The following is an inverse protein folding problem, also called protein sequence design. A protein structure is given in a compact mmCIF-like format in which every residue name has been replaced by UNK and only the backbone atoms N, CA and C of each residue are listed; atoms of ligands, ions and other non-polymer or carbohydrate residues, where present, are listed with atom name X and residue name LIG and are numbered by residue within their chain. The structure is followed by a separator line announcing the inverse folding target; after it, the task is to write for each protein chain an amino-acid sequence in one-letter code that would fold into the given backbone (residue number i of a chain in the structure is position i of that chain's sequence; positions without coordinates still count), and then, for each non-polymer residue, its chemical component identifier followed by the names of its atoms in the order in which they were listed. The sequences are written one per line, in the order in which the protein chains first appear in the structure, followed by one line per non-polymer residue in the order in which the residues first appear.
data_IF_847482026668
#
_entry.id   IF_847482026668
#
_cell.length_a   1.000
_cell.length_b   1.000
_cell.length_c   1.000
_cell.angle_alpha   90.00
_cell.angle_beta   90.00
_cell.angle_gamma   90.00
#
_symmetry.space_group_name_H-M   'P 1'
#
loop_
_entity.id
_entity.type
_entity.pdbx_description
1 polymer ?
#
# COMPACT_ATOMS: atom_id res chain seq x y z
N UNK A 1 30.00 -31.79 76.79
CA UNK A 1 30.17 -30.39 76.70
C UNK A 1 30.80 -29.87 75.53
N UNK A 2 30.53 -28.73 74.59
CA UNK A 2 31.26 -28.88 73.35
C UNK A 2 30.49 -28.61 72.62
N UNK A 3 29.54 -27.66 71.84
CA UNK A 3 28.97 -28.14 70.31
C UNK A 3 28.06 -25.83 70.68
N UNK A 4 28.82 -25.10 70.95
CA UNK A 4 28.36 -23.92 70.88
C UNK A 4 29.07 -23.06 70.60
N UNK A 5 30.27 -22.90 69.93
CA UNK A 5 30.94 -21.57 69.12
C UNK A 5 31.32 -21.43 67.89
N UNK A 6 30.41 -22.46 66.79
CA UNK A 6 30.88 -22.82 65.39
C UNK A 6 29.83 -21.96 64.97
N UNK A 7 28.29 -21.37 65.33
CA UNK A 7 27.78 -21.16 64.35
C UNK A 7 27.86 -19.49 64.31
N UNK A 8 27.98 -19.18 65.36
CA UNK A 8 28.32 -17.52 65.22
C UNK A 8 29.26 -16.79 64.07
N UNK A 9 30.53 -17.65 64.31
CA UNK A 9 31.07 -17.43 62.70
C UNK A 9 31.04 -17.20 61.51
N UNK A 10 30.17 -18.42 61.38
CA UNK A 10 29.70 -18.79 60.11
C UNK A 10 28.65 -17.96 59.60
N UNK A 11 27.78 -17.03 60.31
CA UNK A 11 27.10 -15.93 59.70
C UNK A 11 27.50 -14.64 59.65
N UNK A 12 28.73 -13.98 60.25
CA UNK A 12 29.46 -13.35 59.97
C UNK A 12 30.62 -12.63 58.65
N UNK A 13 30.37 -14.47 57.83
CA UNK A 13 31.12 -14.65 56.71
C UNK A 13 30.19 -13.99 55.55
N UNK A 14 29.03 -14.41 55.90
CA UNK A 14 28.34 -14.30 55.19
C UNK A 14 27.14 -12.62 54.89
N UNK A 15 27.52 -11.83 55.54
CA UNK A 15 26.92 -10.35 55.45
C UNK A 15 27.87 -9.35 54.97
N UNK A 16 28.83 -9.72 55.15
CA UNK A 16 30.28 -9.16 54.15
C UNK A 16 30.45 -9.63 52.73
N UNK A 17 30.12 -10.60 52.30
CA UNK A 17 29.45 -11.07 50.96
C UNK A 17 28.44 -10.26 50.04
N UNK A 18 27.64 -9.41 50.82
CA UNK A 18 26.39 -8.59 49.99
C UNK A 18 26.70 -7.46 49.72
N UNK A 19 27.63 -6.37 49.68
CA UNK A 19 27.97 -5.50 49.20
C UNK A 19 28.49 -5.78 47.33
N UNK A 20 27.70 -6.46 46.44
CA UNK A 20 27.50 -6.12 45.29
C UNK A 20 27.08 -5.22 44.95
N UNK A 21 27.89 -4.46 44.60
CA UNK A 21 27.71 -3.12 43.81
C UNK A 21 26.21 -2.33 43.14
N UNK A 22 25.52 -1.67 43.74
CA UNK A 22 24.21 -1.39 42.77
C UNK A 22 24.57 -1.05 41.65
N UNK A 23 24.88 -1.35 40.72
CA UNK A 23 25.10 -0.80 39.52
C UNK A 23 23.55 -1.01 38.94
N UNK A 24 23.02 0.36 38.82
CA UNK A 24 22.03 0.88 38.08
C UNK A 24 21.55 -0.51 36.73
N UNK A 25 20.81 -1.61 36.56
CA UNK A 25 21.07 -2.72 35.23
C UNK A 25 20.54 -1.62 34.38
N UNK A 26 21.34 -0.83 33.17
CA UNK A 26 20.96 -0.46 31.95
C UNK A 26 19.92 -0.69 31.08
N UNK A 27 19.54 -0.17 30.44
CA UNK A 27 18.24 -0.29 29.59
C UNK A 27 18.10 0.20 28.21
N UNK A 28 17.91 -1.36 27.22
CA UNK A 28 18.65 -1.03 25.99
C UNK A 28 17.23 -0.93 25.36
N UNK A 29 16.84 0.08 24.29
CA UNK A 29 15.59 -0.46 23.40
C UNK A 29 16.25 -0.78 22.03
N UNK A 30 14.96 -1.45 21.17
CA UNK A 30 15.59 -1.36 19.87
C UNK A 30 13.80 -1.81 19.45
N UNK A 31 13.96 -0.97 18.04
CA UNK A 31 12.39 -1.25 17.49
C UNK A 31 12.30 -2.07 15.71
N UNK A 32 11.32 -3.12 15.81
CA UNK A 32 11.09 -3.91 14.84
C UNK A 32 9.73 -3.73 13.84
N UNK A 33 9.89 -3.91 12.62
CA UNK A 33 8.95 -3.73 11.48
C UNK A 33 8.72 -5.06 11.09
N UNK A 34 9.81 -5.90 11.48
CA UNK A 34 9.69 -7.18 10.58
C UNK A 34 8.64 -7.89 10.81
N UNK A 35 7.56 -8.68 8.95
CA UNK A 35 7.06 -10.14 9.46
C UNK A 35 7.97 -11.27 9.87
N UNK A 36 9.11 -11.07 10.07
CA UNK A 36 9.74 -12.40 10.21
C UNK A 36 10.77 -12.00 11.00
N UNK A 37 11.49 -12.84 12.39
CA UNK A 37 12.74 -12.81 12.61
C UNK A 37 13.25 -13.91 12.49
N UNK A 38 14.52 -13.04 11.98
CA UNK A 38 15.53 -14.17 11.49
C UNK A 38 17.39 -14.16 11.96
N UNK A 39 17.98 -14.93 11.89
CA UNK A 39 19.00 -15.27 12.59
C UNK A 39 20.35 -13.48 12.86
N UNK A 40 19.90 -12.84 11.88
CA UNK A 40 20.21 -11.40 11.98
C UNK A 40 19.76 -10.77 13.05
N UNK A 41 18.15 -10.85 12.95
CA UNK A 41 17.83 -9.93 14.01
C UNK A 41 18.21 -10.94 15.58
N UNK A 42 18.32 -11.69 15.78
CA UNK A 42 18.69 -12.74 16.69
C UNK A 42 19.82 -12.41 16.75
N UNK A 43 20.86 -12.31 16.19
CA UNK A 43 22.30 -11.75 16.70
C UNK A 43 22.11 -10.56 17.07
N UNK A 44 21.61 -9.71 16.57
CA UNK A 44 21.55 -8.15 16.81
C UNK A 44 20.75 -8.19 18.20
N UNK A 45 19.87 -8.35 18.93
CA UNK A 45 19.08 -8.64 20.03
C UNK A 45 20.42 -9.31 21.10
N UNK A 46 21.31 -10.24 21.10
CA UNK A 46 22.25 -10.78 21.77
C UNK A 46 22.59 -9.62 22.38
N UNK A 47 23.80 -9.23 21.00
CA UNK A 47 24.27 -7.91 21.39
C UNK A 47 23.84 -7.01 22.12
N UNK A 48 22.66 -6.60 21.77
CA UNK A 48 21.65 -5.78 22.70
C UNK A 48 21.51 -6.25 24.21
N UNK A 49 21.35 -7.27 24.58
CA UNK A 49 21.05 -8.07 25.48
C UNK A 49 22.24 -7.80 26.20
N UNK A 50 23.09 -8.38 25.99
CA UNK A 50 24.82 -7.98 27.00
C UNK A 50 25.08 -6.63 27.57
N UNK A 51 24.31 -5.93 26.89
CA UNK A 51 24.28 -4.11 27.63
C UNK A 51 23.29 -3.82 28.21
N UNK A 52 22.27 -4.74 28.13
CA UNK A 52 21.25 -4.05 29.29
C UNK A 52 20.49 -5.08 28.90
N UNK A 53 19.33 -4.67 30.06
CA UNK A 53 17.31 -5.13 29.66
C UNK A 53 16.91 -4.80 28.51
N UNK A 54 16.57 -5.96 27.43
CA UNK A 54 15.90 -5.42 26.12
C UNK A 54 15.01 -5.16 26.09
N UNK A 55 14.45 -4.22 25.68
CA UNK A 55 12.97 -3.28 25.49
C UNK A 55 12.90 -3.46 24.20
N UNK A 56 12.01 -4.28 23.93
CA UNK A 56 11.74 -4.10 22.06
C UNK A 56 9.90 -3.49 21.73
N UNK A 57 10.38 -2.42 21.13
CA UNK A 57 9.28 -1.76 20.27
C UNK A 57 9.07 -2.38 18.99
N UNK A 58 7.25 -2.67 19.08
CA UNK A 58 7.29 -3.09 18.21
C UNK A 58 5.86 -2.34 16.86
N UNK A 59 6.77 -1.94 15.68
CA UNK A 59 6.06 -0.93 14.83
C UNK A 59 4.20 -1.20 14.92
N UNK A 60 3.77 -0.27 14.84
CA UNK A 60 2.07 -0.50 14.68
C UNK A 60 2.17 -0.66 13.07
N UNK A 61 0.95 -1.35 12.58
CA UNK A 61 0.73 -1.97 10.93
C UNK A 61 0.20 -0.84 10.56
N UNK A 62 -0.25 0.29 11.10
CA UNK A 62 -0.69 1.71 10.42
C UNK A 62 1.10 2.29 10.02
N UNK A 63 1.79 2.52 11.24
CA UNK A 63 3.19 3.07 11.02
C UNK A 63 3.98 2.65 10.00
N UNK A 64 3.85 1.04 10.00
CA UNK A 64 5.16 0.60 8.99
C UNK A 64 4.08 0.59 7.63
N UNK A 65 2.71 0.62 7.40
CA UNK A 65 2.31 1.25 6.27
C UNK A 65 2.45 2.70 5.56
N UNK A 66 3.19 3.61 6.53
CA UNK A 66 3.41 4.47 6.11
C UNK A 66 4.53 5.05 5.73
N UNK A 67 5.64 3.89 5.50
CA UNK A 67 7.40 4.12 4.78
C UNK A 67 7.96 2.57 3.91
N UNK A 68 6.71 2.02 4.60
CA UNK A 68 6.79 0.11 3.55
C UNK A 68 5.78 -0.06 3.42
N UNK A 69 5.54 -1.52 3.19
CA UNK A 69 4.08 -1.96 2.55
C UNK A 69 3.75 -2.68 3.84
N UNK A 70 2.77 -2.56 4.14
CA UNK A 70 1.86 -3.43 5.47
C UNK A 70 2.47 -4.63 5.65
N UNK A 71 2.71 -4.76 6.94
CA UNK A 71 3.66 -6.32 7.31
C UNK A 71 2.19 -7.61 6.93
N UNK A 72 2.20 -8.72 6.32
CA UNK A 72 1.67 -9.78 6.05
C UNK A 72 1.38 -10.41 7.84
N UNK A 73 1.96 -10.27 8.45
CA UNK A 73 1.94 -10.08 10.23
C UNK A 73 1.49 -9.18 10.95
N UNK A 74 0.31 -9.45 11.62
CA UNK A 74 -0.72 -8.62 12.45
C UNK A 74 0.58 -7.84 13.66
N UNK A 75 0.77 -6.71 13.84
CA UNK A 75 1.39 -6.21 15.00
C UNK A 75 1.42 -6.84 16.21
N UNK A 76 -0.35 -7.21 16.55
CA UNK A 76 -0.60 -8.15 17.12
C UNK A 76 0.55 -9.91 18.03
N UNK A 77 0.08 -10.22 16.36
CA UNK A 77 0.80 -11.94 16.22
C UNK A 77 2.45 -11.16 16.18
N UNK A 78 2.87 -10.21 16.00
CA UNK A 78 4.57 -9.85 15.44
C UNK A 78 5.02 -9.61 17.48
N UNK A 79 4.07 -9.29 18.19
CA UNK A 79 4.22 -8.58 19.39
C UNK A 79 4.29 -10.50 20.31
N UNK A 80 3.47 -10.89 19.74
CA UNK A 80 3.82 -12.28 20.95
C UNK A 80 4.93 -13.01 20.55
N UNK A 81 5.16 -13.29 19.42
CA UNK A 81 6.51 -13.38 18.38
C UNK A 81 7.99 -12.89 19.69
N UNK A 82 7.80 -11.49 19.76
CA UNK A 82 8.88 -10.91 20.57
C UNK A 82 8.95 -11.52 21.67
N UNK A 83 7.62 -11.48 22.28
CA UNK A 83 7.28 -11.60 23.53
C UNK A 83 7.95 -13.37 24.43
N UNK A 84 8.00 -13.80 23.13
CA UNK A 84 8.68 -15.34 23.31
C UNK A 84 9.87 -15.33 23.30
N UNK A 85 10.62 -14.21 22.82
CA UNK A 85 12.44 -14.55 22.25
C UNK A 85 12.80 -14.40 23.70
N UNK A 86 13.18 -15.78 23.76
CA UNK A 86 14.49 -15.54 25.09
C UNK A 86 15.70 -14.30 25.29
N UNK A 87 15.11 -13.71 26.65
CA UNK A 87 16.03 -12.59 27.43
C UNK A 87 15.60 -11.19 26.38
N UNK A 88 14.51 -10.82 26.01
CA UNK A 88 13.86 -9.96 25.68
C UNK A 88 12.97 -9.87 27.74
N UNK A 89 12.93 -8.46 27.73
CA UNK A 89 12.34 -7.83 28.89
C UNK A 89 11.45 -7.56 29.12
N UNK A 90 10.63 -6.67 27.97
CA UNK A 90 9.85 -6.43 27.44
C UNK A 90 9.51 -6.03 26.48
N UNK A 91 7.88 -5.93 25.39
CA UNK A 91 7.47 -5.65 24.11
C UNK A 91 6.43 -4.69 24.64
N UNK A 92 6.67 -3.56 23.70
CA UNK A 92 5.80 -2.42 23.72
C UNK A 92 5.84 -2.12 22.32
N UNK A 93 4.29 -1.59 22.16
CA UNK A 93 3.48 -1.04 20.73
C UNK A 93 4.16 0.83 20.51
N UNK A 94 4.91 0.79 19.48
CA UNK A 94 5.46 2.05 18.38
C UNK A 94 4.13 2.42 17.89
N UNK A 95 3.68 3.26 18.08
CA UNK A 95 2.68 3.89 16.74
C UNK A 95 3.12 5.12 16.16
N UNK A 96 4.10 5.29 15.95
CA UNK A 96 4.76 6.22 14.74
C UNK A 96 6.27 5.29 14.52
N UNK A 97 6.55 5.75 13.38
CA UNK A 97 8.25 5.86 13.29
C UNK A 97 9.15 6.53 13.97
N UNK A 98 8.47 7.40 14.74
CA UNK A 98 9.56 8.41 15.85
C UNK A 98 9.67 7.46 16.89
N UNK A 99 10.85 7.90 17.51
CA UNK A 99 11.02 6.61 18.86
C UNK A 99 10.45 7.79 20.17
N UNK A 100 9.98 9.14 19.88
CA UNK A 100 10.02 9.52 21.11
C UNK A 100 8.96 9.52 22.30
N UNK A 101 8.09 8.94 21.68
CA UNK A 101 6.88 8.27 22.97
C UNK A 101 7.92 7.38 23.84
N UNK A 102 8.47 6.43 23.34
CA UNK A 102 8.81 4.95 24.13
C UNK A 102 9.71 5.53 24.53
N UNK A 103 11.35 6.58 23.91
CA UNK A 103 11.81 6.81 24.53
C UNK A 103 11.92 8.20 25.56
N UNK A 104 11.05 8.81 25.36
CA UNK A 104 10.81 9.68 26.69
C UNK A 104 9.64 8.68 28.18
N UNK A 105 9.22 8.00 27.37
CA UNK A 105 8.59 6.98 28.48
C UNK A 105 9.87 6.41 29.25
N UNK A 106 10.87 5.69 28.70
CA UNK A 106 11.50 4.53 29.07
C UNK A 106 12.66 4.88 29.43
N UNK A 107 13.25 5.80 28.86
CA UNK A 107 14.68 6.78 28.87
C UNK A 107 15.63 5.66 28.88
N UNK A 108 15.68 4.77 27.94
CA UNK A 108 16.98 4.01 27.72
C UNK A 108 18.39 4.54 27.77
N UNK A 109 19.41 3.97 28.25
CA UNK A 109 20.75 4.04 28.33
C UNK A 109 20.94 3.62 26.84
N UNK A 110 20.62 2.88 26.01
CA UNK A 110 20.71 2.78 24.65
C UNK A 110 19.71 2.40 23.95
N UNK A 111 20.43 2.65 22.76
CA UNK A 111 19.03 2.53 21.55
C UNK A 111 20.25 2.02 20.69
N UNK A 112 19.79 1.02 19.98
CA UNK A 112 20.75 -0.28 19.17
C UNK A 112 19.71 -0.36 17.84
N UNK A 113 20.46 -0.32 16.44
CA UNK A 113 19.92 -0.70 16.05
C UNK A 113 20.83 -0.91 14.77
N UNK A 114 20.54 -1.04 13.43
CA UNK A 114 21.35 -1.48 12.11
C UNK A 114 21.96 -0.43 11.71
N UNK A 115 22.76 -0.02 10.95
CA UNK A 115 23.44 1.10 10.02
C UNK A 115 22.96 1.83 8.91
N UNK A 116 21.71 0.72 8.84
CA UNK A 116 21.61 1.19 6.98
C UNK A 116 20.35 2.53 7.37
N UNK A 117 20.31 3.14 8.38
CA UNK A 117 19.53 4.30 8.55
C UNK A 117 20.07 5.58 8.29
N UNK A 118 21.62 5.39 8.36
CA UNK A 118 22.67 6.38 8.14
C UNK A 118 22.18 7.15 7.20
N UNK A 119 21.62 6.97 6.22
CA UNK A 119 21.16 7.65 4.80
C UNK A 119 19.64 7.14 4.63
N UNK A 120 19.14 8.08 3.43
CA UNK A 120 18.10 7.60 2.94
C UNK A 120 17.19 8.70 4.16
N UNK A 121 15.69 8.02 3.70
CA UNK A 121 14.44 8.50 4.62
C UNK A 121 14.39 8.02 6.06
N UNK A 122 15.31 7.17 6.63
CA UNK A 122 15.25 7.40 7.82
C UNK A 122 16.58 8.21 8.70
N UNK A 123 17.18 8.73 8.11
CA UNK A 123 18.36 10.01 8.53
C UNK A 123 17.43 10.68 9.48
N UNK A 124 16.22 11.21 9.28
CA UNK A 124 15.89 12.22 10.30
C UNK A 124 15.47 11.66 11.59
N UNK A 125 14.87 10.37 11.13
CA UNK A 125 14.27 9.53 12.66
C UNK A 125 15.76 9.05 13.57
N UNK A 126 16.71 9.10 12.63
CA UNK A 126 17.85 8.51 13.11
C UNK A 126 18.66 9.73 13.97
N UNK A 127 18.25 10.88 13.43
CA UNK A 127 18.95 12.46 13.96
C UNK A 127 18.10 12.53 15.06
N UNK A 128 16.95 12.61 15.24
CA UNK A 128 15.58 12.35 16.40
C UNK A 128 16.12 12.11 17.42
N UNK A 129 16.53 10.60 17.41
CA UNK A 129 16.71 9.30 18.34
C UNK A 129 18.02 9.99 19.35
N UNK A 130 19.51 10.59 18.34
CA UNK A 130 20.19 10.88 18.51
C UNK A 130 20.05 11.75 19.90
N UNK A 131 19.48 13.25 19.08
CA UNK A 131 18.82 14.45 19.99
C UNK A 131 18.21 14.23 21.30
N UNK A 132 16.94 12.84 21.15
CA UNK A 132 16.57 12.17 22.19
C UNK A 132 17.32 11.76 23.72
N UNK A 133 17.87 10.91 23.07
CA UNK A 133 19.19 10.45 23.72
C UNK A 133 20.23 11.09 24.70
N UNK A 134 20.64 12.60 23.62
CA UNK A 134 21.23 13.19 24.47
C UNK A 134 20.71 14.27 25.38
N UNK A 135 19.78 14.59 25.60
CA UNK A 135 18.74 15.06 26.38
C UNK A 135 18.86 14.69 28.04
N UNK A 136 19.24 13.52 27.98
CA UNK A 136 19.15 12.28 29.09
C UNK A 136 20.36 11.41 29.54
N UNK A 137 21.59 11.39 28.55
CA UNK A 137 22.96 11.19 28.59
C UNK A 137 22.51 9.29 27.58
N UNK A 138 21.43 9.40 27.13
CA UNK A 138 21.53 7.75 26.23
C UNK A 138 22.46 7.96 25.19
N UNK A 139 22.41 6.70 24.47
CA UNK A 139 23.42 6.25 23.50
C UNK A 139 22.88 5.52 22.56
N UNK A 140 23.04 6.23 21.19
CA UNK A 140 22.64 5.31 19.92
C UNK A 140 23.99 4.36 19.79
N UNK A 141 23.72 2.93 19.54
CA UNK A 141 24.74 1.91 19.45
C UNK A 141 24.69 1.48 17.89
N UNK A 142 25.15 1.62 17.20
CA UNK A 142 24.59 0.95 15.67
C UNK A 142 25.91 -0.06 15.46
N UNK A 143 25.34 -1.37 15.37
CA UNK A 143 25.95 -2.54 14.39
C UNK A 143 25.64 -2.47 12.62
N UNK A 144 26.95 -2.97 11.82
CA UNK A 144 26.81 -2.78 10.74
C UNK A 144 25.79 -3.93 10.54
N UNK A 145 24.81 -3.44 9.55
CA UNK A 145 23.98 -4.33 8.31
C UNK A 145 24.24 -5.29 7.75
N UNK A 146 24.49 -6.67 8.25
CA UNK A 146 25.08 -7.87 7.67
C UNK A 146 24.39 -8.10 6.20
N UNK A 147 25.29 -7.44 5.03
CA UNK A 147 24.48 -8.03 3.82
C UNK A 147 24.35 -9.99 4.06
N UNK A 148 23.50 -10.62 4.16
CA UNK A 148 23.54 -11.81 4.69
C UNK A 148 22.54 -12.51 3.23
N UNK A 149 23.21 -13.16 2.31
CA UNK A 149 22.31 -14.06 1.34
C UNK A 149 21.28 -14.47 1.54
N UNK A 150 21.50 -14.86 2.65
CA UNK A 150 19.89 -15.65 3.96
C UNK A 150 18.49 -14.45 3.27
N UNK A 151 19.32 -13.28 3.84
CA UNK A 151 17.98 -12.33 4.10
C UNK A 151 17.58 -11.63 3.02
N UNK A 152 18.52 -11.84 1.86
CA UNK A 152 18.25 -11.22 0.27
C UNK A 152 17.40 -12.54 -0.03
N UNK A 153 17.73 -13.98 0.13
CA UNK A 153 16.69 -15.25 -0.20
C UNK A 153 15.04 -15.22 0.77
N UNK A 154 15.14 -14.40 2.30
CA UNK A 154 13.81 -14.26 3.05
C UNK A 154 13.08 -13.32 2.44
N UNK A 155 13.57 -12.01 1.75
CA UNK A 155 13.38 -10.72 1.02
C UNK A 155 12.52 -11.55 -0.25
N UNK A 156 13.40 -12.08 -1.14
CA UNK A 156 12.77 -12.65 -2.58
C UNK A 156 11.91 -13.71 -1.86
N UNK A 157 11.91 -14.23 -0.90
CA UNK A 157 10.12 -15.43 -0.83
C UNK A 157 9.53 -14.61 -0.49
N UNK A 158 9.50 -13.91 0.43
CA UNK A 158 8.54 -12.40 0.52
C UNK A 158 7.73 -12.06 0.01
N UNK A 159 8.78 -11.76 -1.26
CA UNK A 159 8.31 -11.23 -2.30
C UNK A 159 7.33 -11.56 -3.12
N UNK A 160 7.77 -13.19 -3.67
CA UNK A 160 7.39 -14.28 -4.36
C UNK A 160 5.80 -14.48 -3.62
N UNK A 161 6.19 -14.34 -2.62
CA UNK A 161 4.53 -14.83 -1.63
C UNK A 161 3.49 -13.75 -1.55
N UNK A 162 4.21 -12.51 -1.68
CA UNK A 162 3.30 -11.24 -1.97
C UNK A 162 2.62 -11.38 -3.43
N UNK A 163 2.90 -12.07 -4.38
CA UNK A 163 2.66 -11.97 -5.80
C UNK A 163 1.43 -13.23 -6.17
N UNK A 164 1.61 -13.90 -4.85
CA UNK A 164 0.48 -15.03 -5.39
C UNK A 164 -0.74 -14.32 -4.76
N UNK A 165 -1.68 -15.13 -5.93
CA UNK A 165 -3.06 -14.36 -6.69
C UNK A 165 -4.02 -14.19 -4.82
N UNK A 166 -4.19 -14.85 -4.24
CA UNK A 166 -4.36 -14.94 -2.91
C UNK A 166 -4.26 -13.76 -2.12
N UNK A 167 -2.95 -14.01 -1.91
CA UNK A 167 -2.18 -12.77 -1.25
C UNK A 167 -2.54 -11.17 -1.68
N UNK A 168 -2.50 -11.35 -3.25
CA UNK A 168 -2.74 -9.78 -3.91
C UNK A 168 -4.34 -9.66 -3.49
N UNK A 169 -5.74 -10.31 -3.69
CA UNK A 169 -6.81 -10.18 -3.61
C UNK A 169 -7.03 -9.55 -2.63
N UNK A 170 -6.75 -10.21 -1.73
CA UNK A 170 -6.87 -9.53 0.03
C UNK A 170 -6.45 -8.46 0.34
N UNK A 171 -5.40 -7.91 -0.69
CA UNK A 171 -4.64 -6.83 -0.01
C UNK A 171 -5.28 -5.75 0.17
N UNK A 172 -5.89 -5.46 -0.81
CA UNK A 172 -6.98 -4.23 -1.11
C UNK A 172 -7.82 -4.07 0.24
N UNK A 173 -8.97 -5.04 1.01
CA UNK A 173 -9.65 -4.81 1.84
C UNK A 173 -8.65 -4.40 2.99
N UNK A 174 -7.36 -5.34 3.54
CA UNK A 174 -6.26 -5.07 4.45
C UNK A 174 -6.07 -3.20 4.52
N UNK A 175 -5.50 -2.61 3.55
CA UNK A 175 -5.05 -1.68 3.13
C UNK A 175 -6.66 -0.48 3.69
N UNK A 176 -7.95 -1.06 3.05
CA UNK A 176 -8.92 0.12 3.53
C UNK A 176 -9.22 -0.37 4.62
N UNK A 177 -8.69 -1.21 6.03
CA UNK A 177 -9.02 -1.25 6.88
C UNK A 177 -8.14 -0.18 7.89
N UNK A 178 -6.94 -0.16 7.14
CA UNK A 178 -5.42 0.05 7.80
C UNK A 178 -4.73 1.75 8.12
N UNK A 179 -5.35 2.25 6.34
CA UNK A 179 -4.55 3.44 6.02
C UNK A 179 -5.93 4.29 5.57
N UNK A 180 -7.15 4.59 6.04
CA UNK A 180 -8.36 4.78 5.92
C UNK A 180 -8.53 5.38 4.02
N UNK A 181 -7.15 5.74 3.33
CA UNK A 181 -7.26 6.42 2.07
C UNK A 181 -6.14 5.40 1.24
N UNK A 182 -6.63 4.91 0.23
CA UNK A 182 -5.58 4.42 -0.67
C UNK A 182 -5.33 4.90 -2.31
N UNK A 183 -4.33 4.89 -2.21
CA UNK A 183 -4.01 5.42 -3.47
C UNK A 183 -3.70 4.40 -5.13
N UNK A 184 -4.28 4.82 -6.11
CA UNK A 184 -3.55 4.01 -7.25
C UNK A 184 -3.47 4.62 -8.42
N UNK A 185 -2.72 4.01 -9.11
CA UNK A 185 -2.28 4.62 -10.58
C UNK A 185 -2.31 3.44 -11.33
N UNK A 186 -2.94 4.44 -12.49
CA UNK A 186 -2.91 3.50 -13.97
C UNK A 186 -1.72 2.91 -14.78
N UNK A 187 -2.25 1.46 -15.03
CA UNK A 187 -1.26 0.97 -15.12
C UNK A 187 -1.98 -0.25 -16.47
N UNK A 188 -1.24 -0.59 -17.79
CA UNK A 188 -1.41 -1.03 -18.65
C UNK A 188 -0.38 -1.98 -19.17
N UNK A 189 0.90 -2.15 -19.00
CA UNK A 189 1.68 -3.03 -19.31
C UNK A 189 2.21 -3.61 -18.40
N UNK A 190 3.58 -4.18 -18.40
CA UNK A 190 4.71 -4.60 -17.39
C UNK A 190 5.64 -3.43 -17.01
N UNK A 191 5.72 -2.43 -18.06
CA UNK A 191 6.99 -1.73 -17.92
C UNK A 191 6.38 -0.62 -17.16
N UNK A 192 4.60 -0.18 -17.22
CA UNK A 192 4.00 0.88 -16.06
C UNK A 192 3.69 0.18 -14.99
N UNK A 193 3.54 -1.28 -14.91
CA UNK A 193 3.49 -1.75 -13.67
C UNK A 193 4.53 -2.12 -13.09
N UNK A 194 6.06 -2.26 -12.97
CA UNK A 194 7.28 -1.96 -12.62
C UNK A 194 7.72 -0.46 -12.22
N UNK A 195 7.61 0.48 -12.75
CA UNK A 195 7.22 1.83 -12.22
C UNK A 195 5.93 2.24 -11.54
N UNK A 196 5.44 1.83 -10.96
CA UNK A 196 4.01 2.23 -9.85
C UNK A 196 4.40 1.16 -9.02
N UNK A 197 5.10 0.10 -9.18
CA UNK A 197 5.50 -0.47 -8.11
C UNK A 197 6.33 -0.17 -7.65
N UNK A 198 7.38 0.64 -7.88
CA UNK A 198 9.18 0.68 -7.45
C UNK A 198 9.18 2.27 -6.76
N UNK A 199 8.11 2.87 -7.95
CA UNK A 199 8.18 4.71 -7.61
C UNK A 199 7.40 5.33 -6.09
N UNK A 200 8.68 5.91 -5.27
CA UNK A 200 8.76 5.99 -4.14
C UNK A 200 9.47 7.11 -4.11
N UNK A 201 8.79 8.46 -3.71
CA UNK A 201 9.20 9.83 -3.09
C UNK A 201 9.33 10.11 -1.26
N UNK A 202 10.09 10.46 -0.94
CA UNK A 202 10.77 10.52 0.68
C UNK A 202 10.46 11.88 0.72
N UNK A 203 9.66 12.37 1.68
CA UNK A 203 9.22 12.98 2.08
C UNK A 203 8.44 13.61 3.47
N UNK A 204 9.10 14.33 4.33
CA UNK A 204 8.77 14.66 5.94
C UNK A 204 9.35 13.77 6.67
N UNK A 205 10.17 12.72 6.37
CA UNK A 205 10.73 11.56 7.19
C UNK A 205 9.61 10.39 6.85
N UNK A 206 8.86 10.52 5.47
CA UNK A 206 8.04 9.55 5.20
C UNK A 206 8.05 8.94 3.98
N UNK A 207 8.23 7.52 3.46
CA UNK A 207 8.48 7.30 2.40
C UNK A 207 7.02 7.10 1.30
N UNK A 208 6.60 7.75 0.63
CA UNK A 208 5.11 7.70 0.15
C UNK A 208 5.22 6.90 -1.41
N UNK A 209 4.48 5.90 -1.57
CA UNK A 209 4.25 4.92 -2.63
C UNK A 209 3.02 5.24 -2.74
N UNK A 210 2.53 4.41 -4.20
CA UNK A 210 0.76 4.31 -4.39
C UNK A 210 0.75 2.66 -3.86
N UNK A 211 -0.23 2.65 -3.02
CA UNK A 211 -0.86 1.57 -2.45
C UNK A 211 -1.30 0.38 -3.63
N UNK A 212 -1.94 0.79 -4.59
CA UNK A 212 -2.55 -0.30 -5.52
C UNK A 212 -2.39 0.42 -6.99
N UNK A 213 -2.95 -0.35 -7.73
CA UNK A 213 -2.63 -0.21 -9.14
C UNK A 213 -4.10 -0.09 -9.75
N UNK A 214 -4.14 0.74 -10.74
CA UNK A 214 -5.47 0.68 -11.55
C UNK A 214 -5.41 0.36 -12.95
N UNK A 215 -5.98 -1.21 -13.66
CA UNK A 215 -5.78 -1.14 -15.22
C UNK A 215 -7.26 -0.66 -15.67
N UNK A 216 -7.02 0.61 -16.55
CA UNK A 216 -7.48 1.42 -17.21
C UNK A 216 -8.01 0.74 -18.86
N UNK A 217 -9.12 0.93 -18.53
CA UNK A 217 -9.74 0.54 -19.92
C UNK A 217 -9.14 1.18 -21.13
N UNK A 218 -8.90 2.51 -21.09
CA UNK A 218 -8.83 3.88 -21.64
C UNK A 218 -7.28 3.70 -22.21
N UNK A 219 -6.35 3.57 -20.90
CA UNK A 219 -4.77 3.05 -21.46
C UNK A 219 -4.72 1.82 -22.13
N UNK A 220 -5.44 0.66 -21.29
CA UNK A 220 -4.97 -0.45 -22.20
C UNK A 220 -5.39 -0.51 -23.85
N UNK A 221 -6.45 0.42 -24.53
CA UNK A 221 -7.16 0.19 -25.20
C UNK A 221 -6.44 0.98 -26.42
N UNK A 222 -5.80 2.27 -25.62
CA UNK A 222 -5.08 3.33 -26.15
C UNK A 222 -3.41 3.10 -26.12
N UNK A 223 -3.22 2.08 -25.79
CA UNK A 223 -1.09 1.08 -25.85
C UNK A 223 -1.78 0.54 -26.89
N UNK A 224 -3.10 -0.18 -27.15
CA UNK A 224 -2.90 -1.50 -28.11
C UNK A 224 -3.42 -0.37 -29.97
N UNK A 225 -3.44 0.67 -29.35
CA UNK A 225 -3.73 1.49 -30.59
C UNK A 225 -5.71 1.20 -31.26
N UNK A 226 -6.36 1.36 -29.73
CA UNK A 226 -7.94 1.17 -30.53
C UNK A 226 -8.74 1.65 -29.21
N UNK A 227 -9.55 2.19 -29.84
CA UNK A 227 -10.43 2.81 -29.10
C UNK A 227 -11.33 2.78 -27.76
N UNK A 228 -11.37 3.20 -27.35
CA UNK A 228 -12.01 2.83 -25.66
C UNK A 228 -13.38 2.27 -25.76
N UNK A 229 -13.62 1.51 -25.94
CA UNK A 229 -15.48 1.22 -26.42
C UNK A 229 -15.59 -0.02 -26.59
N UNK A 230 -14.97 -0.67 -25.47
CA UNK A 230 -15.24 -2.13 -24.89
C UNK A 230 -14.67 -3.10 -26.29
N UNK A 231 -14.01 -2.67 -27.50
CA UNK A 231 -13.34 -3.13 -28.08
C UNK A 231 -12.18 -4.31 -27.90
N UNK A 232 -10.98 -4.21 -27.08
CA UNK A 232 -10.53 -4.67 -26.24
C UNK A 232 -11.22 -5.93 -25.37
N UNK A 233 -11.22 -7.50 -26.15
CA UNK A 233 -12.29 -7.99 -25.44
C UNK A 233 -11.54 -8.88 -23.72
N UNK A 234 -12.06 -9.20 -23.00
CA UNK A 234 -11.54 -9.66 -22.00
C UNK A 234 -10.81 -10.74 -22.03
N UNK A 235 -10.43 -11.32 -22.88
CA UNK A 235 -9.56 -12.31 -23.03
C UNK A 235 -7.93 -11.36 -23.26
N UNK A 236 -8.06 -10.44 -24.01
CA UNK A 236 -6.73 -9.59 -24.25
C UNK A 236 -6.35 -8.68 -22.77
N UNK A 237 -7.45 -8.73 -22.24
CA UNK A 237 -7.50 -7.82 -20.93
C UNK A 237 -6.96 -8.82 -20.06
N UNK A 238 -6.93 -9.80 -19.77
CA UNK A 238 -6.37 -10.60 -19.00
C UNK A 238 -5.11 -11.00 -19.13
N UNK A 239 -4.24 -10.94 -20.62
CA UNK A 239 -2.71 -11.17 -20.86
C UNK A 239 -2.72 -9.66 -20.02
N UNK A 240 -3.08 -8.55 -20.13
CA UNK A 240 -2.75 -7.24 -19.31
C UNK A 240 -2.21 -7.53 -17.68
N UNK A 241 -3.42 -7.98 -17.29
CA UNK A 241 -3.64 -8.66 -15.81
C UNK A 241 -2.22 -9.25 -15.05
N UNK A 242 -1.74 -10.28 -16.25
CA UNK A 242 -0.75 -11.58 -16.41
C UNK A 242 0.85 -10.79 -16.42
N UNK A 243 0.65 -9.93 -17.39
CA UNK A 243 2.17 -9.26 -17.43
C UNK A 243 2.11 -8.20 -16.39
N UNK A 244 1.37 -7.65 -15.64
CA UNK A 244 1.28 -7.10 -15.00
C UNK A 244 1.69 -7.27 -13.49
N UNK A 245 0.85 -8.41 -13.36
CA UNK A 245 1.26 -9.57 -12.10
C UNK A 245 2.65 -10.33 -12.09
N UNK A 246 3.34 -10.52 -12.90
CA UNK A 246 4.69 -10.97 -13.07
C UNK A 246 6.00 -10.52 -12.73
N UNK A 247 5.51 -8.83 -12.52
CA UNK A 247 6.20 -7.89 -12.13
C UNK A 247 5.85 -7.49 -11.41
N UNK A 248 5.28 -7.27 -10.40
CA UNK A 248 4.00 -6.75 -9.31
C UNK A 248 3.70 -7.09 -8.40
N UNK A 249 3.89 -6.56 -7.13
CA UNK A 249 2.97 -7.50 -5.83
C UNK A 249 1.90 -6.38 -5.23
N UNK A 250 1.80 -5.19 -5.81
CA UNK A 250 0.52 -4.35 -5.22
C UNK A 250 -0.65 -5.17 -5.67
N UNK A 251 -2.20 -4.75 -4.73
CA UNK A 251 -3.20 -5.11 -5.43
C UNK A 251 -3.74 -4.17 -6.51
N UNK A 252 -4.33 -5.04 -7.24
CA UNK A 252 -5.14 -4.65 -8.35
C UNK A 252 -6.57 -4.13 -8.83
N UNK A 253 -6.84 -2.90 -9.49
CA UNK A 253 -8.17 -2.38 -9.43
C UNK A 253 -8.33 -2.58 -11.03
N UNK A 254 -9.62 -3.33 -11.35
CA UNK A 254 -9.50 -3.68 -12.91
C UNK A 254 -10.94 -2.90 -13.11
N UNK A 255 -10.67 -2.27 -14.41
CA UNK A 255 -11.54 -1.70 -15.33
C UNK A 255 -12.15 -2.44 -15.82
N UNK A 256 -13.84 -2.56 -15.47
CA UNK A 256 -14.43 -3.47 -16.17
C UNK A 256 -15.18 -3.16 -17.44
N UNK A 257 -15.32 -1.79 -17.33
CA UNK A 257 -16.31 -1.31 -18.60
C UNK A 257 -17.40 -1.13 -18.03
N UNK A 258 -18.91 -1.42 -18.51
CA UNK A 258 -20.15 -1.64 -18.34
C UNK A 258 -20.24 -3.31 -17.54
N UNK A 259 -19.39 -4.20 -17.67
CA UNK A 259 -19.21 -5.22 -17.77
C UNK A 259 -19.83 -6.35 -18.68
N UNK A 260 -20.17 -6.51 -19.09
CA UNK A 260 -20.97 -6.82 -20.46
C UNK A 260 -22.06 -7.25 -19.94
N UNK A 261 -22.59 -8.18 -20.69
CA UNK A 261 -23.30 -8.95 -19.97
C UNK A 261 -23.37 -9.75 -18.86
N UNK A 262 -24.11 -9.53 -17.93
CA UNK A 262 -24.82 -10.29 -17.01
C UNK A 262 -24.18 -12.07 -16.93
N UNK A 263 -24.38 -12.65 -17.53
CA UNK A 263 -24.06 -14.26 -18.25
C UNK A 263 -22.45 -14.10 -18.10
N UNK A 264 -21.87 -13.31 -18.69
CA UNK A 264 -20.85 -12.67 -19.13
C UNK A 264 -20.24 -12.45 -18.44
N UNK A 265 -20.30 -11.70 -17.26
CA UNK A 265 -20.08 -11.05 -16.01
C UNK A 265 -19.75 -12.04 -15.03
N UNK A 266 -20.58 -13.17 -14.42
CA UNK A 266 -20.56 -13.59 -13.77
C UNK A 266 -18.88 -14.84 -14.26
N UNK A 267 -18.40 -15.00 -15.20
CA UNK A 267 -17.07 -15.38 -15.67
C UNK A 267 -16.07 -14.36 -15.56
N UNK A 268 -16.25 -13.54 -16.07
CA UNK A 268 -15.12 -12.30 -15.59
C UNK A 268 -14.85 -12.18 -14.07
N UNK A 269 -15.87 -12.57 -13.57
CA UNK A 269 -15.67 -12.32 -11.63
C UNK A 269 -14.88 -13.50 -11.31
N UNK A 270 -15.23 -14.72 -11.53
CA UNK A 270 -14.58 -15.95 -11.18
C UNK A 270 -12.99 -15.80 -11.68
N UNK A 271 -12.33 -15.14 -13.34
CA UNK A 271 -11.42 -14.92 -14.23
C UNK A 271 -10.58 -14.09 -12.52
N UNK A 272 -11.23 -13.15 -13.10
CA UNK A 272 -10.55 -12.01 -12.49
C UNK A 272 -9.94 -12.49 -10.83
N UNK A 273 -10.96 -12.97 -10.08
CA UNK A 273 -10.64 -13.29 -9.09
C UNK A 273 -9.00 -14.37 -9.13
N UNK A 274 -9.19 -15.14 -9.98
CA UNK A 274 -8.24 -16.31 -10.22
C UNK A 274 -7.23 -15.44 -10.57
N UNK A 275 -6.87 -14.72 -10.88
CA UNK A 275 -5.69 -13.84 -11.46
C UNK A 275 -5.42 -13.38 -10.08
N UNK A 276 -5.78 -12.70 -9.55
CA UNK A 276 -5.77 -12.19 -8.13
C UNK A 276 -5.79 -10.93 -8.20
N UNK A 277 -6.82 -10.14 -8.87
CA UNK A 277 -7.05 -8.85 -8.87
C UNK A 277 -8.13 -8.66 -7.39
N UNK A 278 -7.85 -7.74 -6.74
CA UNK A 278 -8.55 -7.18 -5.45
C UNK A 278 -9.80 -6.68 -6.04
N UNK A 279 -10.36 -5.72 -7.20
CA UNK A 279 -11.37 -5.03 -7.22
C UNK A 279 -11.66 -5.11 -8.17
N UNK A 280 -12.95 -5.38 -9.07
CA UNK A 280 -13.28 -5.20 -10.41
C UNK A 280 -14.69 -3.74 -10.48
N UNK A 281 -14.34 -3.15 -11.11
CA UNK A 281 -14.72 -1.77 -11.09
C UNK A 281 -15.40 -1.56 -12.48
N UNK A 282 -17.07 -1.89 -12.48
CA UNK A 282 -17.96 -1.92 -13.16
C UNK A 282 -18.92 -0.63 -13.53
N UNK A 283 -19.43 0.43 -14.40
CA UNK A 283 -20.60 1.29 -14.32
C UNK A 283 -21.63 1.09 -15.23
N UNK A 284 -22.67 2.26 -14.64
CA UNK A 284 -24.21 1.25 -14.77
C UNK A 284 -24.72 2.15 -16.17
N UNK A 285 -24.02 1.70 -17.31
CA UNK A 285 -24.35 2.05 -18.80
C UNK A 285 -24.54 0.86 -19.66
N UNK A 286 -25.54 1.02 -20.40
CA UNK A 286 -25.45 -0.30 -21.41
C UNK A 286 -25.48 0.22 -22.74
N UNK A 287 -25.43 -0.44 -23.64
CA UNK A 287 -25.07 -0.30 -25.44
C UNK A 287 -23.37 -0.53 -25.66
N UNK A 288 -22.87 0.24 -26.50
CA UNK A 288 -21.76 0.56 -26.80
C UNK A 288 -20.94 1.45 -25.75
N UNK A 289 -19.99 1.41 -25.67
CA UNK A 289 -19.60 2.26 -24.16
C UNK A 289 -18.83 3.40 -24.62
N UNK A 290 -19.37 4.73 -24.43
CA UNK A 290 -18.27 5.62 -24.79
C UNK A 290 -17.36 6.40 -23.50
N UNK A 291 -16.71 7.08 -23.69
CA UNK A 291 -15.46 7.44 -22.55
C UNK A 291 -16.75 8.44 -21.47
N UNK A 292 -16.62 8.32 -20.44
CA UNK A 292 -17.47 9.09 -19.15
C UNK A 292 -17.30 10.83 -19.83
N UNK A 293 -15.90 11.35 -20.20
CA UNK A 293 -15.60 12.59 -20.13
C UNK A 293 -16.21 12.99 -21.89
N UNK A 294 -16.87 12.54 -22.70
CA UNK A 294 -17.81 13.08 -23.55
C UNK A 294 -18.56 13.68 -22.66
N UNK A 295 -19.48 12.95 -21.73
CA UNK A 295 -20.46 13.59 -21.19
C UNK A 295 -21.97 13.54 -22.25
N UNK A 296 -22.76 14.70 -21.75
CA UNK A 296 -23.73 14.05 -23.06
C UNK A 296 -23.61 15.08 -24.62
N UNK A 297 -22.14 15.46 -24.95
CA UNK A 297 -21.81 15.34 -26.26
C UNK A 297 -22.05 14.43 -26.84
N UNK A 298 -22.33 12.98 -26.56
CA UNK A 298 -22.36 11.97 -27.28
C UNK A 298 -23.64 10.99 -26.80
N UNK A 299 -24.37 10.32 -27.55
CA UNK A 299 -25.29 9.55 -26.81
C UNK A 299 -25.07 8.25 -25.78
N UNK A 300 -25.22 8.45 -25.01
CA UNK A 300 -25.00 7.02 -23.37
C UNK A 300 -25.74 6.66 -22.60
N UNK A 301 -26.10 6.02 -22.93
CA UNK A 301 -27.55 5.03 -22.55
C UNK A 301 -27.13 4.54 -21.16
N UNK A 302 -27.50 5.16 -19.65
CA UNK A 302 -27.71 4.88 -18.61
C UNK A 302 -28.38 3.59 -18.29
N UNK A 303 -27.86 2.47 -17.96
CA UNK A 303 -29.02 1.12 -17.17
C UNK A 303 -29.54 1.29 -16.22
N UNK A 304 -31.06 0.32 -16.33
CA UNK A 304 -31.94 1.00 -14.96
C UNK A 304 -31.42 0.35 -13.93
N UNK A 305 -31.42 1.26 -12.59
CA UNK A 305 -31.15 0.61 -11.35
C UNK A 305 -31.36 -1.28 -10.94
N UNK A 306 -32.72 -1.30 -11.51
CA UNK A 306 -33.22 -3.00 -11.46
C UNK A 306 -32.05 -3.89 -11.95
N UNK A 307 -31.83 -3.62 -13.53
CA UNK A 307 -31.41 -4.59 -14.07
C UNK A 307 -29.22 -4.84 -13.68
N UNK A 308 -28.84 -3.35 -13.55
CA UNK A 308 -27.68 -3.38 -12.79
C UNK A 308 -27.72 -3.82 -11.83
N UNK A 309 -28.19 -3.74 -10.67
CA UNK A 309 -28.32 -4.33 -9.25
C UNK A 309 -28.79 -5.70 -9.28
N UNK A 310 -29.23 -6.02 -10.10
CA UNK A 310 -29.00 -7.88 -10.42
C UNK A 310 -27.49 -7.93 -11.21
N UNK A 311 -27.18 -7.50 -11.80
CA UNK A 311 -26.01 -7.79 -12.58
C UNK A 311 -24.72 -8.12 -11.19
N UNK A 312 -24.87 -7.02 -10.54
CA UNK A 312 -24.00 -7.14 -9.23
C UNK A 312 -24.30 -8.16 -8.32
N UNK A 313 -25.60 -8.83 -7.75
CA UNK A 313 -26.00 -9.84 -7.05
C UNK A 313 -25.25 -11.04 -7.98
N UNK A 314 -25.50 -11.00 -9.78
CA UNK A 314 -24.95 -12.41 -10.28
C UNK A 314 -23.64 -12.00 -9.78
N UNK A 315 -22.89 -11.03 -9.71
CA UNK A 315 -21.33 -11.12 -9.83
C UNK A 315 -20.70 -11.45 -8.10
N UNK A 316 -21.87 -11.08 -7.53
CA UNK A 316 -21.55 -11.57 -5.97
C UNK A 316 -21.83 -12.57 -5.72
N UNK A 317 -22.97 -13.50 -6.39
CA UNK A 317 -22.84 -14.96 -6.28
C UNK A 317 -21.88 -15.82 -7.08
N UNK A 318 -21.23 -14.99 -7.92
CA UNK A 318 -20.08 -15.54 -8.46
C UNK A 318 -19.03 -15.77 -7.98
N UNK A 319 -18.85 -15.07 -6.87
CA UNK A 319 -17.88 -15.13 -6.44
C UNK A 319 -17.14 -16.28 -5.48
N UNK A 320 -16.33 -16.43 -4.91
CA UNK A 320 -15.51 -17.65 -4.43
C UNK A 320 -14.60 -17.61 -3.15
N UNK A 321 -14.45 -16.58 -3.18
CA UNK A 321 -13.73 -15.46 -1.44
C UNK A 321 -14.42 -14.45 -1.17
N UNK A 322 -14.28 -14.18 -0.49
CA UNK A 322 -15.06 -12.86 0.50
C UNK A 322 -13.71 -11.60 0.06
N UNK A 323 -12.88 -12.20 -0.17
CA UNK A 323 -11.77 -10.74 -0.44
C UNK A 323 -11.77 -9.91 -1.94
N UNK A 324 -12.47 -10.19 -3.03
CA UNK A 324 -12.38 -9.94 -4.44
C UNK A 324 -13.87 -8.86 -3.98
N UNK A 325 -13.31 -7.64 -4.48
CA UNK A 325 -14.59 -6.78 -4.34
C UNK A 325 -15.67 -6.53 -5.70
N UNK A 326 -16.29 -5.46 -5.49
CA UNK A 326 -16.94 -5.76 -6.84
C UNK A 326 -17.30 -4.04 -6.17
N UNK A 327 -17.25 -3.25 -7.20
CA UNK A 327 -17.40 -1.78 -7.07
C UNK A 327 -18.53 -1.39 -8.24
N UNK A 328 -19.74 -0.45 -7.73
CA UNK A 328 -20.62 0.13 -8.83
C UNK A 328 -20.30 1.62 -8.56
N UNK A 329 -19.48 1.48 -10.39
CA UNK A 329 -19.71 3.31 -10.55
C UNK A 329 -20.76 3.78 -11.13
N UNK A 330 -20.78 4.54 -10.69
CA UNK A 330 -22.33 5.75 -11.45
C UNK A 330 -21.77 6.77 -12.01
N UNK A 331 -22.82 6.80 -12.96
CA UNK A 331 -22.56 7.97 -14.37
C UNK A 331 -23.77 8.95 -14.52
N UNK A 332 -24.65 9.11 -12.96
CA UNK A 332 -25.59 9.69 -12.94
C UNK A 332 -24.99 11.56 -13.34
N UNK A 333 -24.24 11.76 -12.71
CA UNK A 333 -23.46 13.40 -12.82
C UNK A 333 -23.02 13.21 -14.34
N UNK A 334 -22.26 12.63 -14.69
CA UNK A 334 -21.70 12.59 -16.12
C UNK A 334 -22.91 12.65 -17.10
N UNK A 335 -24.00 12.10 -17.05
CA UNK A 335 -25.09 11.64 -17.60
C UNK A 335 -26.27 13.07 -17.59
N UNK A 336 -25.69 13.98 -16.32
CA UNK A 336 -27.14 15.21 -15.67
C UNK A 336 -27.81 14.42 -15.43
N UNK A 337 -28.12 13.35 -14.80
CA UNK A 337 -29.58 12.96 -13.95
C UNK A 337 -29.51 13.49 -12.83
N UNK A 338 -28.66 14.04 -12.23
CA UNK A 338 -28.64 14.81 -10.78
C UNK A 338 -27.98 13.83 -9.63
N UNK A 339 -28.60 14.49 -8.86
CA UNK A 339 -27.70 14.57 -7.47
C UNK A 339 -28.68 13.22 -6.62
N UNK A 340 -29.98 13.47 -6.86
CA UNK A 340 -30.91 12.40 -6.26
C UNK A 340 -30.74 11.07 -6.92
N UNK A 341 -30.86 11.12 -8.43
CA UNK A 341 -30.84 9.78 -8.93
C UNK A 341 -29.01 9.19 -8.65
N UNK A 342 -28.22 9.89 -8.49
CA UNK A 342 -26.99 9.61 -7.89
C UNK A 342 -26.94 8.48 -6.60
N UNK A 343 -27.56 9.25 -5.92
CA UNK A 343 -27.62 8.98 -4.02
C UNK A 343 -28.42 7.70 -4.47
N UNK A 344 -29.87 7.44 -5.03
CA UNK A 344 -30.76 6.43 -4.82
C UNK A 344 -30.04 5.47 -5.71
N UNK A 345 -29.13 5.51 -6.85
CA UNK A 345 -27.96 4.16 -7.05
C UNK A 345 -26.80 3.81 -6.35
N UNK A 346 -27.13 4.57 -5.45
CA UNK A 346 -25.51 4.58 -4.80
C UNK A 346 -26.05 3.61 -3.70
N UNK A 347 -27.22 3.84 -3.12
CA UNK A 347 -28.12 2.88 -2.02
C UNK A 347 -28.52 1.81 -2.44
N UNK A 348 -29.03 1.51 -3.86
CA UNK A 348 -29.05 0.20 -4.21
C UNK A 348 -28.42 -0.76 -4.53
N UNK A 349 -27.19 0.00 -4.74
CA UNK A 349 -26.07 -0.67 -4.97
C UNK A 349 -25.61 -1.65 -4.22
N UNK A 350 -25.19 -0.47 -2.80
CA UNK A 350 -25.27 -1.00 -1.79
C UNK A 350 -26.12 -2.35 -1.33
N UNK A 351 -27.28 -2.27 -1.28
CA UNK A 351 -28.26 -3.13 -1.17
C UNK A 351 -28.27 -4.37 -1.90
N UNK A 352 -27.81 -4.11 -3.25
CA UNK A 352 -27.21 -5.52 -4.09
C UNK A 352 -26.28 -5.84 -3.82
N UNK A 353 -25.33 -5.61 -2.96
CA UNK A 353 -24.27 -6.27 -2.42
C UNK A 353 -22.58 -5.48 -3.50
N UNK A 354 -22.80 -4.41 -3.31
CA UNK A 354 -21.33 -3.86 -4.26
C UNK A 354 -20.72 -3.62 -2.82
N UNK A 355 -19.52 -4.06 -2.95
CA UNK A 355 -18.21 -3.52 -2.03
C UNK A 355 -17.87 -2.32 -1.69
N UNK A 356 -18.19 -1.61 -2.69
CA UNK A 356 -17.46 -0.15 -2.60
C UNK A 356 -18.24 0.68 -4.22
N UNK A 357 -18.42 2.10 -4.06
CA UNK A 357 -19.26 2.88 -4.90
C UNK A 357 -18.47 4.03 -5.24
N UNK A 358 -17.99 3.85 -6.87
CA UNK A 358 -17.34 4.75 -7.07
C UNK A 358 -18.68 6.19 -8.04
N UNK A 359 -18.43 7.02 -7.76
CA UNK A 359 -18.87 9.01 -8.20
C UNK A 359 -17.75 9.38 -9.28
N UNK A 360 -18.56 9.79 -10.25
CA UNK A 360 -17.87 10.29 -11.53
C UNK A 360 -18.01 11.38 -11.67
N UNK A 361 -17.43 12.60 -12.03
CA UNK A 361 -18.05 14.14 -12.53
C UNK A 361 -16.85 14.46 -13.64
N UNK A 362 -17.13 15.44 -14.50
CA UNK A 362 -16.34 15.98 -15.71
C UNK A 362 -16.11 17.31 -15.06
N UNK A 363 -16.62 17.81 -14.18
CA UNK A 363 -16.76 19.07 -13.48
C UNK A 363 -15.37 19.55 -12.60
N UNK A 364 -15.11 20.76 -13.21
CA UNK A 364 -13.70 21.09 -12.52
C UNK A 364 -13.66 21.34 -11.37
N UNK A 365 -14.79 22.07 -10.62
CA UNK A 365 -15.27 22.10 -9.58
C UNK A 365 -15.75 21.20 -8.77
N UNK A 366 -15.32 20.71 -7.27
CA UNK A 366 -15.34 19.71 -6.70
C UNK A 366 -16.19 19.39 -5.65
N UNK A 367 -16.79 20.43 -5.80
CA UNK A 367 -18.44 20.74 -4.63
C UNK A 367 -19.54 19.97 -5.09
N UNK A 368 -19.80 19.25 -6.32
CA UNK A 368 -20.69 18.35 -6.49
C UNK A 368 -20.36 16.63 -5.77
N UNK A 369 -19.18 16.46 -6.15
CA UNK A 369 -18.77 15.70 -5.76
C UNK A 369 -18.54 15.89 -3.70
N UNK A 370 -17.66 16.54 -3.61
CA UNK A 370 -18.32 16.65 -1.75
C UNK A 370 -19.62 16.89 -1.26
N UNK A 371 -19.96 17.16 -2.15
CA UNK A 371 -21.64 17.05 -1.77
C UNK A 371 -22.15 15.85 -1.57
N UNK A 372 -22.53 14.60 -2.59
CA UNK A 372 -22.48 13.55 -3.03
C UNK A 372 -21.53 12.89 -1.49
N UNK A 373 -20.21 13.05 -1.56
CA UNK A 373 -19.98 12.24 -0.52
C UNK A 373 -20.23 12.48 0.83
N UNK A 374 -20.67 13.77 1.28
CA UNK A 374 -21.50 14.36 2.53
C UNK A 374 -22.51 13.62 2.52
N UNK A 375 -23.61 13.33 1.80
CA UNK A 375 -24.96 13.17 1.59
C UNK A 375 -25.35 11.80 1.99
N UNK A 376 -23.99 11.12 0.65
CA UNK A 376 -23.48 9.84 1.03
C UNK A 376 -23.30 9.03 2.20
N UNK A 377 -22.24 9.54 3.26
CA UNK A 377 -21.38 9.78 4.46
C UNK A 377 -22.95 10.12 5.40
N UNK A 378 -23.67 10.49 5.18
CA UNK A 378 -24.99 10.84 6.42
C UNK A 378 -25.59 9.36 6.66
N UNK A 379 -25.59 8.60 5.67
CA UNK A 379 -26.78 7.40 5.70
C UNK A 379 -25.66 6.12 5.62
N UNK A 380 -24.44 6.28 5.33
CA UNK A 380 -23.88 4.81 4.83
C UNK A 380 -21.81 5.46 5.17
N UNK A 381 -21.61 5.22 6.48
CA UNK A 381 -20.45 5.62 7.01
C UNK A 381 -19.43 3.81 6.81
N UNK A 382 -19.83 3.19 5.78
CA UNK A 382 -19.09 1.73 5.80
C UNK A 382 -18.12 1.61 4.06
N UNK A 383 -19.54 1.70 3.81
CA UNK A 383 -18.82 1.52 2.31
C UNK A 383 -18.04 2.41 1.57
N UNK A 384 -16.53 1.65 0.99
CA UNK A 384 -16.04 2.17 0.39
C UNK A 384 -16.07 2.86 -0.77
N UNK A 385 -15.85 4.49 -1.05
CA UNK A 385 -15.91 5.57 -1.24
C UNK A 385 -14.84 5.30 -2.78
N UNK A 386 -14.76 5.83 -4.28
CA UNK A 386 -14.11 5.19 -5.13
C UNK A 386 -13.90 6.50 -5.90
N UNK A 387 -12.51 8.00 -5.76
CA UNK A 387 -13.05 9.05 -6.46
C UNK A 387 -11.72 8.97 -8.06
N UNK A 388 -12.18 9.38 -8.82
CA UNK A 388 -10.95 9.64 -10.18
C UNK A 388 -10.93 10.89 -10.06
N UNK A 389 -10.00 11.93 -9.53
CA UNK A 389 -10.35 13.42 -10.16
C UNK A 389 -9.36 13.90 -10.92
N UNK A 390 -9.77 13.22 -12.41
CA UNK A 390 -8.96 13.56 -13.70
C UNK A 390 -9.38 15.24 -14.13
N UNK A 391 -10.82 15.42 -13.35
CA UNK A 391 -11.38 16.73 -14.10
C UNK A 391 -11.08 17.66 -12.72
N UNK A 392 -10.92 17.51 -11.52
CA UNK A 392 -10.76 18.18 -10.43
C UNK A 392 -9.90 17.93 -9.58
N UNK A 393 -8.84 17.49 -10.38
CA UNK A 393 -7.49 17.44 -9.91
C UNK A 393 -6.41 18.82 -8.72
N UNK A 394 -7.09 19.53 -8.54
CA UNK A 394 -6.82 20.32 -7.73
C UNK A 394 -6.39 19.98 -6.01
N UNK A 395 -7.33 19.39 -5.89
CA UNK A 395 -7.91 18.82 -4.66
C UNK A 395 -7.30 17.76 -3.93
N UNK A 396 -6.23 18.02 -2.54
CA UNK A 396 -5.00 17.04 -2.33
C UNK A 396 -5.97 15.74 -1.73
N UNK A 397 -5.26 14.90 -1.78
CA UNK A 397 -5.39 13.62 -1.19
C UNK A 397 -6.23 13.98 0.35
N UNK A 398 -5.59 14.18 1.47
CA UNK A 398 -5.69 15.00 2.50
C UNK A 398 -7.51 15.02 2.32
N UNK A 399 -7.53 16.42 1.61
CA UNK A 399 -8.38 16.85 1.74
C UNK A 399 -9.95 15.82 1.16
N UNK A 400 -9.77 14.91 0.11
CA UNK A 400 -10.57 13.64 0.00
C UNK A 400 -11.01 12.84 1.26
N UNK A 401 -9.71 12.67 1.74
CA UNK A 401 -9.60 11.52 2.99
C UNK A 401 -10.67 12.26 4.16
N UNK A 402 -10.26 13.65 4.43
CA UNK A 402 -10.73 14.16 4.60
C UNK A 402 -13.14 14.82 4.82
N UNK A 403 -13.15 14.34 3.66
CA UNK A 403 -14.43 14.50 3.48
C UNK A 403 -15.07 12.79 3.29
N UNK A 404 -14.11 12.01 3.44
CA UNK A 404 -14.63 10.56 3.71
C UNK A 404 -14.35 9.72 2.34
N UNK A 405 -13.82 10.04 1.26
CA UNK A 405 -13.23 9.31 0.63
C UNK A 405 -12.09 8.20 0.79
N UNK A 406 -12.15 6.77 0.30
CA UNK A 406 -11.39 6.21 0.77
C UNK A 406 -10.21 5.50 -0.53
N UNK A 407 -10.87 5.50 -2.11
CA UNK A 407 -9.76 5.21 -2.91
C UNK A 407 -9.64 6.56 -3.78
N UNK A 408 -8.74 6.97 -4.13
CA UNK A 408 -7.85 8.05 -5.44
C UNK A 408 -7.36 7.23 -6.54
N UNK A 409 -7.99 7.50 -7.58
CA UNK A 409 -7.46 7.08 -8.46
C UNK A 409 -6.98 7.68 -9.59
N UNK A 410 -5.59 7.99 -9.85
CA UNK A 410 -4.68 8.34 -10.79
C UNK A 410 -5.14 7.65 -12.28
N UNK A 411 -6.05 7.85 -13.07
CA UNK A 411 -6.00 7.31 -14.18
C UNK A 411 -5.34 6.98 -14.79
N UNK A 412 -4.46 8.20 -15.72
CA UNK A 412 -4.09 8.39 -16.86
C UNK A 412 -3.00 9.13 -17.11
N UNK A 413 -2.10 9.48 -15.93
CA UNK A 413 -1.25 10.41 -16.67
C UNK A 413 -0.11 9.86 -17.11
N UNK A 414 0.83 8.50 -16.46
CA UNK A 414 1.44 7.80 -17.06
C UNK A 414 1.17 8.09 -18.54
N UNK A 415 -0.08 7.21 -18.94
CA UNK A 415 -0.30 7.10 -20.55
C UNK A 415 0.01 8.85 -21.11
N UNK A 416 -0.26 10.16 -20.72
CA UNK A 416 -0.47 11.44 -20.78
C UNK A 416 0.72 11.58 -20.75
N UNK A 417 1.75 11.23 -20.07
CA UNK A 417 3.27 11.96 -19.67
C UNK A 417 4.31 11.09 -20.95
N UNK A 418 3.37 9.57 -21.19
CA UNK A 418 4.69 9.14 -22.33
C UNK A 418 4.22 9.27 -23.77
N UNK A 419 2.92 9.69 -24.41
CA UNK A 419 2.72 9.97 -25.60
C UNK A 419 3.47 11.16 -25.80
N UNK A 420 3.62 12.26 -25.44
CA UNK A 420 4.45 13.83 -25.56
C UNK A 420 6.09 13.23 -25.78
N UNK A 421 6.61 12.52 -24.61
CA UNK A 421 7.80 12.17 -24.75
C UNK A 421 8.06 11.38 -25.76
N UNK A 422 7.47 10.18 -26.11
CA UNK A 422 7.74 9.52 -27.68
C UNK A 422 7.77 10.22 -28.98
N UNK A 423 7.17 11.17 -28.95
CA UNK A 423 6.69 11.97 -29.82
C UNK A 423 7.71 13.26 -30.44
N UNK A 424 8.32 13.75 -29.25
CA UNK A 424 9.06 14.77 -29.22
C UNK A 424 10.72 13.79 -29.98
N UNK A 425 10.87 12.44 -28.94
CA UNK A 425 12.16 11.93 -29.50
C UNK A 425 11.83 11.60 -31.01
N UNK A 426 10.95 10.97 -31.77
CA UNK A 426 10.93 10.86 -33.09
C UNK A 426 10.45 11.81 -33.65
N UNK A 427 10.51 13.24 -33.47
CA UNK A 427 10.52 14.33 -34.15
C UNK A 427 11.90 14.71 -34.08
N UNK A 428 12.47 15.03 -33.58
CA UNK A 428 14.11 14.79 -32.69
C UNK A 428 14.83 14.15 -33.77
N UNK A 429 14.81 12.79 -33.99
CA UNK A 429 15.58 12.22 -34.94
C UNK A 429 15.05 12.55 -36.41
N UNK A 430 13.77 12.50 -36.66
CA UNK A 430 13.53 12.91 -38.10
C UNK A 430 14.37 14.63 -38.56
N UNK A 431 13.97 15.68 -37.44
CA UNK A 431 14.31 16.67 -38.11
C UNK A 431 16.07 16.82 -38.07
N UNK A 432 17.07 15.74 -37.49
CA UNK A 432 18.43 15.71 -37.15
C UNK A 432 18.98 14.53 -38.21
N UNK A 433 18.09 13.65 -38.48
CA UNK A 433 18.19 12.69 -38.88
C UNK A 433 19.37 11.63 -38.56
N UNK A 434 19.55 11.88 -37.14
CA UNK A 434 20.39 11.05 -36.32
C UNK A 434 19.68 11.22 -34.97
N UNK A 435 19.96 10.61 -33.82
CA UNK A 435 19.72 10.49 -32.42
C UNK A 435 20.26 11.38 -31.40
N UNK A 436 21.53 11.64 -31.70
CA UNK A 436 22.25 12.07 -30.96
C UNK A 436 21.84 13.14 -29.86
N UNK A 437 20.37 14.41 -30.47
CA UNK A 437 20.12 15.14 -29.91
C UNK A 437 18.90 14.55 -29.20
N UNK A 438 19.06 13.43 -28.58
CA UNK A 438 18.05 13.22 -27.69
C UNK A 438 18.71 12.50 -26.47
N UNK A 439 19.56 12.54 -26.59
CA UNK A 439 20.80 11.56 -25.65
C UNK A 439 20.21 12.13 -24.13
N UNK A 440 20.47 13.83 -24.03
CA UNK A 440 19.94 14.64 -23.13
C UNK A 440 18.57 14.11 -22.14
N UNK A 441 17.57 13.79 -23.05
CA UNK A 441 16.55 13.50 -22.80
C UNK A 441 15.86 11.64 -22.23
N UNK A 442 16.63 10.71 -22.91
CA UNK A 442 16.59 9.97 -22.98
C UNK A 442 17.13 8.86 -21.26
N UNK A 443 16.58 8.04 -20.77
CA UNK A 443 17.32 6.98 -20.29
C UNK A 443 18.60 6.81 -20.58
N UNK A 444 19.60 6.44 -19.74
CA UNK A 444 20.67 6.29 -20.49
C UNK A 444 20.54 4.10 -20.84
N UNK A 445 21.71 3.83 -21.93
CA UNK A 445 21.08 2.46 -22.38
C UNK A 445 21.96 1.34 -21.53
N UNK A 446 22.66 1.81 -20.31
CA UNK A 446 22.84 1.12 -19.04
C UNK A 446 21.60 0.94 -18.00
N UNK A 447 21.09 2.09 -17.66
CA UNK A 447 19.81 2.13 -16.62
C UNK A 447 18.83 0.98 -17.83
N UNK A 448 18.59 1.25 -18.30
CA UNK A 448 17.44 0.81 -19.44
C UNK A 448 17.26 -0.74 -19.48
N UNK A 449 18.75 -1.32 -19.65
CA UNK A 449 19.29 -2.65 -19.36
C UNK A 449 18.79 -3.55 -18.09
N UNK A 450 19.39 -2.93 -16.94
CA UNK A 450 19.33 -2.85 -15.64
C UNK A 450 17.59 -2.62 -15.01
N UNK A 451 16.62 -2.25 -15.58
CA UNK A 451 15.80 -1.75 -15.27
C UNK A 451 14.59 -3.07 -15.11
N UNK A 452 15.07 -4.30 -15.52
CA UNK A 452 14.54 -5.62 -15.28
C UNK A 452 15.78 -6.66 -15.46
N UNK A 453 16.01 -6.87 -14.22
CA UNK A 453 17.57 -7.88 -13.54
C UNK A 453 17.49 -8.98 -14.34
N UNK A 454 18.09 -9.67 -15.27
CA UNK A 454 17.78 -11.16 -15.62
C UNK A 454 18.69 -11.73 -14.35
N UNK A 455 18.37 -12.75 -13.58
CA UNK A 455 18.24 -13.37 -12.84
C UNK A 455 18.95 -14.84 -12.99
N UNK A 456 19.83 -14.56 -14.19
CA UNK A 456 21.17 -15.66 -14.75
C UNK A 456 22.76 -15.18 -14.23
#
# INVERSE_FOLDING_TARGET
MGTGENIKTKMLSEEQSLSCSNKKIKTVYMCFASDIVHGGHIALMKKAQEMGRLVIGILSDEAVATYKRKPLVPASERKIMFENITGVFQVVEQHTLSYRENLEKFHPDFVVHGDDWREGFQKPIRDEVISILASYGGQLIEFPYSDNPQHREIDARSRADRSMPEIRRRSLRKLLKTKGLVTAIAVYDGLTGLIAENTAVDQNGSTRQFDAMWISSLCDSTARGKPDIELVDMTDRYGTVEEITEVTTKPIIFDGDTGGKTEHFIYTVRSLERLGVSMVIIEDKTGLKKNSLFGTEVVQTQDSIEHFSEKIRAGKKAQRTQEFMICARIESLILERGMEDALQRAFAFVEAGADAIMIHSRKKDPTEIKNFIERFRAEDSITPLVLVPTSYHSVREEEWKACGANIIIYANQLMRAQVPAMRKAAETILTHHRAEECDAELMSFSEIIRLIPSEI
#
